data_IF_638810400094
#
_entry.id   IF_638810400094
#
_cell.length_a   1.000
_cell.length_b   1.000
_cell.length_c   1.000
_cell.angle_alpha   90.00
_cell.angle_beta   90.00
_cell.angle_gamma   90.00
#
_symmetry.space_group_name_H-M   'P 1'
#
loop_
_entity.id
_entity.type
_entity.pdbx_description
1 polymer ?
#
# COMPACT_ATOMS: atom_id res chain seq x y z
N UNK A 1 5.83 -8.77 -15.49
CA UNK A 1 5.33 -7.75 -14.29
C UNK A 1 6.04 -6.67 -14.68
N UNK A 2 5.06 -5.36 -14.35
CA UNK A 2 5.57 -4.27 -14.10
C UNK A 2 6.56 -4.57 -13.10
N UNK A 3 7.78 -3.19 -12.79
CA UNK A 3 8.82 -2.99 -11.80
C UNK A 3 7.49 -3.25 -10.76
N UNK A 4 8.16 -3.30 -9.47
CA UNK A 4 7.23 -3.55 -8.39
C UNK A 4 7.44 -1.54 -7.53
N UNK A 5 6.28 -1.17 -6.97
CA UNK A 5 5.84 0.23 -6.72
C UNK A 5 6.81 0.01 -5.24
N UNK A 6 8.08 1.34 -5.20
CA UNK A 6 7.79 1.55 -3.98
C UNK A 6 6.90 2.08 -3.17
N UNK A 7 6.56 1.97 -2.25
CA UNK A 7 5.63 2.94 -1.37
C UNK A 7 5.45 3.70 -1.38
N UNK A 8 6.18 4.97 -1.57
CA UNK A 8 6.23 6.34 -2.23
C UNK A 8 5.68 6.60 -3.20
N UNK A 9 5.95 6.00 -4.41
CA UNK A 9 5.36 5.93 -5.67
C UNK A 9 3.85 5.43 -5.78
N UNK A 10 3.83 4.49 -4.62
CA UNK A 10 2.04 4.15 -4.33
C UNK A 10 0.98 5.28 -4.24
N UNK A 11 1.74 5.73 -3.02
CA UNK A 11 1.22 7.44 -2.57
C UNK A 11 0.71 8.33 -3.45
N UNK A 12 1.92 8.60 -3.94
CA UNK A 12 1.56 9.49 -5.25
C UNK A 12 0.59 8.87 -6.27
N UNK A 13 0.36 7.86 -6.85
CA UNK A 13 -0.70 7.39 -7.55
C UNK A 13 -1.41 7.65 -7.01
N UNK A 14 -2.07 7.17 -5.52
CA UNK A 14 -3.10 7.70 -5.08
C UNK A 14 -3.67 9.02 -4.74
N UNK A 15 -2.76 9.65 -4.62
CA UNK A 15 -2.67 11.31 -3.80
C UNK A 15 -3.27 11.93 -5.36
N UNK A 16 -2.78 11.53 -6.60
CA UNK A 16 -2.65 11.74 -8.26
C UNK A 16 -4.61 11.57 -7.93
N UNK A 17 -4.70 10.18 -8.20
CA UNK A 17 -6.14 10.08 -8.67
C UNK A 17 -7.19 10.46 -7.55
N UNK A 18 -7.20 10.78 -6.19
CA UNK A 18 -8.23 11.25 -5.30
C UNK A 18 -8.07 12.81 -5.34
N UNK A 19 -7.03 13.68 -6.04
CA UNK A 19 -6.88 14.73 -6.05
C UNK A 19 -6.58 15.62 -4.72
N UNK A 20 -5.24 14.94 -3.86
CA UNK A 20 -5.16 14.94 -2.74
C UNK A 20 -3.51 15.14 -2.67
N UNK A 21 -3.04 16.19 -1.92
CA UNK A 21 -1.71 16.47 -1.54
C UNK A 21 -1.01 15.49 -1.32
N UNK A 22 0.32 15.19 -2.11
CA UNK A 22 1.20 14.17 -2.27
C UNK A 22 2.16 14.55 -1.23
N UNK A 23 1.56 14.40 0.12
CA UNK A 23 2.29 14.94 1.53
C UNK A 23 2.73 13.53 2.12
N UNK A 24 3.73 12.68 2.22
CA UNK A 24 3.98 11.91 2.77
C UNK A 24 4.95 11.86 4.31
N UNK A 25 4.70 11.16 5.71
CA UNK A 25 5.55 10.74 6.47
C UNK A 25 5.36 9.50 6.58
N UNK A 26 6.90 9.42 7.07
CA UNK A 26 7.00 8.03 7.42
C UNK A 26 7.76 7.99 9.35
N UNK A 27 6.40 7.24 9.75
CA UNK A 27 6.43 7.05 11.14
C UNK A 27 7.69 5.86 12.13
N UNK A 28 8.65 6.78 12.86
CA UNK A 28 9.23 5.47 13.13
C UNK A 28 8.57 4.77 14.36
N UNK A 29 9.26 3.43 14.53
CA UNK A 29 8.13 2.17 15.29
C UNK A 29 7.97 2.64 16.20
N UNK A 30 8.97 3.30 16.98
CA UNK A 30 8.90 3.75 18.46
C UNK A 30 7.98 4.54 18.64
N UNK A 31 7.78 5.56 17.70
CA UNK A 31 6.97 6.42 17.67
C UNK A 31 5.04 6.28 17.37
N UNK A 32 5.14 4.89 16.99
CA UNK A 32 3.87 4.32 16.92
C UNK A 32 3.13 3.73 18.28
N UNK A 33 4.47 3.03 18.85
CA UNK A 33 4.14 2.63 20.17
C UNK A 33 3.71 3.62 21.47
N UNK A 34 4.46 4.75 20.96
CA UNK A 34 3.83 6.14 22.09
C UNK A 34 2.84 6.18 21.81
N UNK A 35 1.98 6.51 20.83
CA UNK A 35 0.97 6.67 19.85
C UNK A 35 -0.07 6.13 20.30
N UNK A 36 0.20 4.50 20.47
CA UNK A 36 -0.37 3.42 20.65
C UNK A 36 -1.28 3.85 22.51
N UNK A 37 -0.31 4.67 23.55
CA UNK A 37 -0.93 4.72 24.14
C UNK A 37 -2.09 5.59 24.66
N UNK A 38 -2.42 6.54 23.79
CA UNK A 38 -3.80 7.22 23.56
C UNK A 38 -4.54 7.54 22.65
N UNK A 39 -4.07 6.27 21.10
CA UNK A 39 -4.74 5.82 19.76
C UNK A 39 -4.88 4.43 20.35
N UNK A 40 -5.90 3.76 20.23
CA UNK A 40 -6.50 2.59 20.50
C UNK A 40 -5.95 1.45 19.33
N UNK A 41 -6.27 2.09 18.11
CA UNK A 41 -5.94 1.91 16.84
C UNK A 41 -4.78 1.32 16.56
N UNK A 42 -3.43 2.32 16.92
CA UNK A 42 -2.66 2.65 16.69
C UNK A 42 -1.58 1.79 18.03
N UNK A 43 -2.41 0.92 18.83
CA UNK A 43 -1.76 0.32 19.68
C UNK A 43 -1.47 -1.18 18.88
N UNK A 44 -2.56 -1.26 18.29
CA UNK A 44 -2.83 -2.76 17.66
C UNK A 44 -1.45 -3.07 15.94
N UNK A 45 -1.20 -2.04 15.64
CA UNK A 45 -0.43 -1.88 14.42
C UNK A 45 1.53 -2.25 14.76
N UNK A 46 1.93 -2.58 15.87
CA UNK A 46 2.83 -3.15 16.42
C UNK A 46 3.45 -4.36 15.95
N UNK A 47 2.05 -5.20 15.92
CA UNK A 47 1.95 -6.36 15.43
C UNK A 47 1.93 -6.81 13.96
N UNK A 48 1.40 -5.75 13.05
CA UNK A 48 1.95 -5.89 11.64
C UNK A 48 3.00 -5.01 11.00
N UNK A 49 4.07 -4.33 11.87
CA UNK A 49 5.01 -4.09 11.86
C UNK A 49 6.23 -4.73 10.87
N UNK A 50 6.39 -6.31 11.30
CA UNK A 50 6.83 -7.56 10.55
C UNK A 50 6.62 -7.48 9.17
N UNK A 51 6.10 -6.92 8.31
CA UNK A 51 5.73 -6.69 6.88
C UNK A 51 6.45 -5.67 6.39
N UNK A 52 6.87 -4.92 6.93
CA UNK A 52 7.72 -3.66 6.82
C UNK A 52 9.28 -3.74 7.03
N UNK A 53 9.56 -5.02 7.22
CA UNK A 53 11.17 -5.44 8.41
C UNK A 53 11.96 -5.81 6.89
N UNK A 54 11.03 -6.18 5.84
CA UNK A 54 11.90 -6.57 4.46
C UNK A 54 10.84 -6.36 3.27
N UNK A 55 11.93 -6.49 2.55
CA UNK A 55 11.37 -6.58 0.89
C UNK A 55 10.14 -7.78 0.48
N UNK A 56 9.12 -7.34 0.48
CA UNK A 56 8.04 -7.74 0.05
C UNK A 56 7.80 -7.68 -1.26
N UNK A 57 8.29 -8.24 -2.41
CA UNK A 57 7.71 -8.36 -3.64
C UNK A 57 7.07 -9.44 -3.79
N UNK A 58 6.00 -9.01 -4.49
CA UNK A 58 5.36 -10.04 -5.38
C UNK A 58 5.17 -10.24 -6.64
N UNK A 59 5.66 -11.65 -7.38
CA UNK A 59 5.45 -11.83 -8.93
C UNK A 59 4.99 -13.05 -8.95
N UNK A 60 3.45 -12.53 -9.44
CA UNK A 60 2.70 -14.14 -10.23
C UNK A 60 2.72 -14.45 -11.34
N UNK A 61 4.29 -13.98 -11.97
CA UNK A 61 4.36 -14.83 -13.55
C UNK A 61 4.27 -16.16 -13.81
N UNK A 62 4.52 -16.79 -12.77
CA UNK A 62 4.43 -18.58 -12.97
C UNK A 62 2.19 -18.62 -13.04
N UNK A 63 2.05 -17.80 -12.64
CA UNK A 63 0.32 -18.20 -12.22
C UNK A 63 0.02 -17.92 -13.54
N UNK A 64 0.72 -15.93 -13.81
CA UNK A 64 -0.42 -15.64 -15.27
C UNK A 64 -0.40 -16.63 -16.42
N UNK A 65 1.03 -16.69 -16.62
CA UNK A 65 1.48 -17.47 -17.94
C UNK A 65 0.80 -19.21 -17.53
N UNK A 66 0.18 -20.05 -16.35
CA UNK A 66 -0.38 -21.12 -16.17
C UNK A 66 -2.36 -21.09 -16.58
N UNK A 67 -2.39 -19.87 -16.17
CA UNK A 67 -3.91 -19.36 -15.91
C UNK A 67 -4.39 -18.67 -17.23
N UNK A 68 -3.58 -18.34 -18.07
CA UNK A 68 -3.89 -17.03 -18.63
C UNK A 68 -4.60 -15.68 -18.27
N UNK A 69 -4.19 -15.53 -16.91
CA UNK A 69 -5.15 -14.75 -15.85
C UNK A 69 -4.31 -13.11 -16.14
N UNK A 70 -5.63 -12.62 -16.88
CA UNK A 70 -5.02 -10.79 -17.38
C UNK A 70 -5.13 -10.19 -15.47
N UNK A 71 -3.64 -9.20 -15.40
CA UNK A 71 -3.34 -8.53 -14.41
C UNK A 71 -3.68 -7.57 -14.16
N UNK A 72 -4.68 -7.14 -13.54
CA UNK A 72 -5.12 -5.37 -13.64
C UNK A 72 -3.65 -4.46 -13.61
N UNK A 73 -3.46 -3.52 -14.17
CA UNK A 73 -2.22 -2.78 -13.80
C UNK A 73 -2.80 -1.77 -12.76
N UNK A 74 -2.14 -1.13 -11.98
CA UNK A 74 -1.73 -0.75 -10.59
C UNK A 74 -2.59 0.48 -11.07
N UNK A 75 -2.35 1.68 -12.21
CA UNK A 75 -3.44 2.68 -12.34
C UNK A 75 -4.73 2.34 -12.68
N UNK A 76 -5.18 1.30 -13.27
CA UNK A 76 -6.56 1.12 -13.38
C UNK A 76 -6.74 0.78 -12.02
N UNK A 77 -6.53 -0.45 -10.96
CA UNK A 77 -7.03 -1.20 -9.73
C UNK A 77 -7.10 0.11 -8.71
N UNK A 78 -5.98 1.32 -9.21
CA UNK A 78 -5.89 2.53 -8.10
C UNK A 78 -7.78 2.91 -8.29
N UNK A 79 -7.60 3.68 -9.52
CA UNK A 79 -8.51 4.26 -10.00
C UNK A 79 -9.84 3.64 -9.38
N UNK A 80 -10.19 2.29 -9.87
CA UNK A 80 -11.40 1.70 -9.69
C UNK A 80 -12.10 1.44 -8.05
N UNK A 81 -10.54 1.30 -6.78
CA UNK A 81 -10.29 1.31 -5.72
C UNK A 81 -11.04 2.43 -5.59
N UNK A 82 -10.42 4.11 -5.84
CA UNK A 82 -10.90 4.83 -5.57
C UNK A 82 -12.48 5.32 -5.47
N UNK A 83 -12.93 5.17 -6.69
CA UNK A 83 -14.17 5.04 -7.53
C UNK A 83 -15.44 4.38 -6.51
N UNK A 84 -15.20 3.17 -6.01
CA UNK A 84 -15.83 2.30 -4.97
C UNK A 84 -15.77 2.99 -3.67
N UNK A 85 -14.57 3.95 -3.00
CA UNK A 85 -14.42 4.21 -1.30
C UNK A 85 -15.10 5.38 -1.65
N UNK A 86 -15.50 6.17 -2.79
CA UNK A 86 -16.11 7.74 -2.51
C UNK A 86 -17.95 7.24 -2.77
N UNK A 87 -18.75 6.15 -3.57
CA UNK A 87 -19.85 5.88 -3.48
C UNK A 87 -20.14 4.57 -2.21
#
# INVERSE_FOLDING_TARGET
HPAALTGKQLISLFAKEMNAPDKVSVLPGWLIKAIGLFVPIMKEMPEMMYQYDRDYVFNSTKFDRRFDFKTTTYPDGIKETVEKSIM
#
